data_IF_255824221052
#
_entry.id   IF_255824221052
#
_cell.length_a   1.000
_cell.length_b   1.000
_cell.length_c   1.000
_cell.angle_alpha   90.00
_cell.angle_beta   90.00
_cell.angle_gamma   90.00
#
_symmetry.space_group_name_H-M   'P 1'
#
loop_
_entity.id
_entity.type
_entity.pdbx_description
1 polymer ?
#
# COMPACT_ATOMS: atom_id res chain seq x y z
N UNK A 1 10.47 -6.46 -6.69
CA UNK A 1 9.10 -7.61 -6.01
C UNK A 1 9.07 -6.87 -4.67
N UNK A 2 7.68 -7.47 -4.34
CA UNK A 2 7.54 -6.11 -2.96
C UNK A 2 8.00 -6.82 -2.18
N UNK A 3 8.07 -7.01 -0.81
CA UNK A 3 8.06 -7.45 0.60
C UNK A 3 7.21 -7.00 1.40
N UNK A 4 6.24 -7.62 1.92
CA UNK A 4 5.41 -6.75 3.05
C UNK A 4 4.35 -8.10 3.30
N UNK A 5 3.31 -7.27 4.60
CA UNK A 5 2.62 -8.21 5.22
C UNK A 5 0.94 -8.16 5.12
N UNK A 6 0.83 -9.19 5.06
CA UNK A 6 -0.88 -9.02 4.45
C UNK A 6 -1.72 -9.70 5.31
N UNK A 7 -2.62 -8.90 6.32
CA UNK A 7 -2.91 -8.56 7.58
C UNK A 7 -4.97 -9.28 7.03
N UNK A 8 -5.51 -9.34 7.44
CA UNK A 8 -7.21 -10.11 7.73
C UNK A 8 -7.73 -9.00 8.78
N UNK A 9 -8.60 -7.71 8.10
CA UNK A 9 -9.34 -6.85 8.98
C UNK A 9 -10.52 -7.13 8.70
N UNK A 10 -11.34 -6.49 9.50
CA UNK A 10 -12.91 -6.58 9.57
C UNK A 10 -13.20 -5.27 8.73
N UNK A 11 -14.60 -5.80 7.70
CA UNK A 11 -14.91 -4.81 6.80
C UNK A 11 -15.12 -3.32 7.76
N UNK A 12 -15.66 -3.28 8.71
CA UNK A 12 -15.64 -1.68 9.60
C UNK A 12 -14.41 -1.27 9.16
N UNK A 13 -13.27 -1.80 10.22
CA UNK A 13 -11.96 -1.38 10.20
C UNK A 13 -11.48 -0.53 8.79
N UNK A 14 -12.12 -2.07 7.69
CA UNK A 14 -11.61 -1.54 6.38
C UNK A 14 -11.99 0.19 5.77
N UNK A 15 -13.34 -0.10 6.58
CA UNK A 15 -14.19 1.23 5.51
C UNK A 15 -13.85 2.64 6.36
N UNK A 16 -13.71 2.97 7.32
CA UNK A 16 -12.44 3.56 8.43
C UNK A 16 -11.58 3.96 7.70
N UNK A 17 -10.54 3.12 7.79
CA UNK A 17 -9.53 3.22 7.23
C UNK A 17 -9.18 4.03 5.78
N UNK A 18 -10.31 3.76 4.97
CA UNK A 18 -10.74 4.26 3.92
C UNK A 18 -10.73 5.88 4.04
N UNK A 19 -12.54 6.01 4.72
CA UNK A 19 -12.52 7.03 5.25
C UNK A 19 -11.36 8.63 5.72
N UNK A 20 -10.81 7.71 6.12
CA UNK A 20 -9.25 8.46 6.41
C UNK A 20 -7.96 8.75 5.33
N UNK A 21 -7.70 7.50 5.04
CA UNK A 21 -6.97 7.60 3.39
C UNK A 21 -7.32 8.53 2.15
N UNK A 22 -8.45 8.06 1.82
CA UNK A 22 -8.87 8.62 0.66
C UNK A 22 -10.09 9.72 0.41
N UNK A 23 -9.95 10.44 1.42
CA UNK A 23 -10.33 11.59 1.60
C UNK A 23 -9.69 13.04 0.22
N UNK A 24 -8.56 12.37 0.45
CA UNK A 24 -7.74 13.38 -0.42
C UNK A 24 -7.69 12.77 -2.07
N UNK A 25 -8.02 11.78 -2.21
CA UNK A 25 -8.21 11.36 -3.69
C UNK A 25 -6.74 10.92 -3.84
N UNK A 26 -5.55 10.68 -3.14
CA UNK A 26 -3.95 10.51 -3.27
C UNK A 26 -3.55 9.04 -3.63
N UNK A 27 -4.80 8.28 -3.22
CA UNK A 27 -4.25 6.73 -2.69
C UNK A 27 -5.93 5.92 -3.42
N UNK A 28 -5.22 5.08 -4.49
CA UNK A 28 -6.06 4.33 -5.59
C UNK A 28 -5.96 3.30 -4.42
N UNK A 29 -7.20 2.20 -4.44
CA UNK A 29 -7.19 0.85 -4.17
C UNK A 29 -7.13 0.10 -5.32
N UNK A 30 -6.31 -0.93 -5.36
CA UNK A 30 -6.24 -1.58 -6.10
C UNK A 30 -6.13 -3.22 -5.24
N UNK A 31 -6.91 -3.94 -5.88
CA UNK A 31 -6.69 -5.61 -5.28
C UNK A 31 -6.15 -6.05 -5.79
N UNK A 32 -4.92 -6.91 -5.18
CA UNK A 32 -4.10 -7.71 -5.70
C UNK A 32 -4.65 -9.26 -5.19
N UNK A 33 -3.88 -10.46 -5.97
CA UNK A 33 -4.14 -12.02 -5.63
C UNK A 33 -2.54 -11.95 -4.73
N UNK A 34 -3.35 -12.72 -3.36
CA UNK A 34 -1.81 -13.20 -2.57
C UNK A 34 -1.81 -14.55 -2.43
N UNK A 35 -1.13 -15.25 -2.41
CA UNK A 35 -1.02 -16.60 -1.36
C UNK A 35 -1.94 -16.78 -0.74
N UNK A 36 -2.89 -15.53 0.49
CA UNK A 36 -3.50 -15.63 1.34
C UNK A 36 -4.83 -15.27 1.01
N UNK A 37 -5.44 -15.22 0.16
CA UNK A 37 -6.43 -14.75 -0.81
C UNK A 37 -5.94 -13.09 -1.74
N UNK A 38 -7.52 -12.61 -1.88
CA UNK A 38 -7.59 -10.91 -2.33
C UNK A 38 -7.33 -9.95 -1.85
N UNK A 39 -6.11 -8.96 -1.37
CA UNK A 39 -6.01 -8.17 -0.68
C UNK A 39 -6.05 -7.12 -0.95
N UNK A 40 -6.40 -5.35 -0.55
CA UNK A 40 -6.75 -4.30 -1.18
C UNK A 40 -5.59 -3.73 -0.72
N UNK A 41 -4.49 -2.78 -1.90
CA UNK A 41 -3.66 -2.39 -1.69
C UNK A 41 -3.65 -0.91 -2.10
N UNK A 42 -3.32 0.36 -1.08
CA UNK A 42 -3.42 1.38 -1.49
C UNK A 42 -1.97 2.04 -2.20
N UNK A 43 -2.52 2.44 -4.05
CA UNK A 43 -1.48 3.17 -4.72
C UNK A 43 -1.59 4.58 -4.51
N UNK A 44 -0.24 5.07 -4.47
CA UNK A 44 -0.28 6.65 -4.43
C UNK A 44 -0.66 7.43 -6.00
N UNK A 45 -1.31 7.95 -6.39
CA UNK A 45 -1.47 8.53 -7.51
C UNK A 45 -1.22 9.43 -8.20
N UNK A 46 -0.31 10.70 -7.60
CA UNK A 46 0.35 11.58 -7.79
C UNK A 46 1.36 11.52 -8.15
N UNK A 47 2.09 12.82 -8.53
CA UNK A 47 3.58 12.62 -9.57
C UNK A 47 4.71 12.01 -7.74
N UNK A 48 5.07 11.18 -8.10
CA UNK A 48 6.06 10.72 -7.27
C UNK A 48 7.66 11.56 -7.54
N UNK A 49 7.99 12.98 -8.30
CA UNK A 49 8.48 13.05 -8.90
C UNK A 49 9.65 14.03 -6.86
N UNK A 50 11.03 13.61 -7.26
CA UNK A 50 11.46 13.71 -6.13
C UNK A 50 11.62 13.04 -4.89
N UNK A 51 10.70 11.84 -5.04
CA UNK A 51 10.19 10.61 -4.02
C UNK A 51 11.52 9.94 -4.56
N UNK A 52 12.29 9.31 -3.44
CA UNK A 52 13.75 8.20 -3.12
C UNK A 52 12.48 6.63 -3.58
N UNK A 53 12.94 5.55 -4.64
CA UNK A 53 12.61 5.17 -5.07
C UNK A 53 13.30 3.88 -4.49
N UNK A 54 12.27 3.26 -3.72
CA UNK A 54 13.07 1.19 -3.15
C UNK A 54 13.38 0.74 -4.19
N UNK A 55 14.44 0.01 -5.08
CA UNK A 55 13.70 -0.56 -6.12
C UNK A 55 14.16 -1.92 -5.66
N UNK A 56 14.52 -2.28 -4.87
CA UNK A 56 14.18 -3.62 -3.85
C UNK A 56 13.02 -4.04 -3.08
N UNK A 57 12.22 -3.17 -3.22
CA UNK A 57 10.50 -2.74 -2.98
C UNK A 57 10.90 -3.60 -0.95
N UNK A 58 11.86 -3.65 -0.14
CA UNK A 58 12.03 -3.89 0.97
C UNK A 58 12.38 -2.51 1.79
N UNK A 59 11.25 -1.94 1.99
CA UNK A 59 11.51 -0.94 3.32
C UNK A 59 12.44 -1.24 4.69
N UNK A 60 12.24 -2.20 4.82
CA UNK A 60 13.20 -2.39 6.38
C UNK A 60 15.05 -2.68 5.78
N UNK A 61 15.31 -2.45 4.44
CA UNK A 61 16.61 -2.60 4.30
C UNK A 61 16.89 -1.16 3.43
N UNK A 62 17.59 -0.27 4.87
CA UNK A 62 17.39 1.18 4.72
C UNK A 62 19.24 1.64 4.73
N UNK A 63 19.79 0.12 4.69
CA UNK A 63 21.16 -0.04 4.24
C UNK A 63 21.65 0.79 3.41
N UNK A 64 20.63 0.94 1.89
CA UNK A 64 20.39 0.74 0.55
C UNK A 64 20.07 2.17 0.28
N UNK A 65 20.10 3.49 1.02
CA UNK A 65 19.21 4.67 0.56
C UNK A 65 19.60 5.47 1.80
#
# INVERSE_FOLDING_TARGET
TVHGEVYRIDASTLAELDALRTKGGEYARHLIQTPYGSAWMYVYQRSVEGCTLIANGNWLDRDQY
#
